data_IF_419363360091
#
_entry.id   IF_419363360091
#
_cell.length_a   1.000
_cell.length_b   1.000
_cell.length_c   1.000
_cell.angle_alpha   90.00
_cell.angle_beta   90.00
_cell.angle_gamma   90.00
#
_symmetry.space_group_name_H-M   'P 1'
#
loop_
_entity.id
_entity.type
_entity.pdbx_description
1 polymer ?
#
# COMPACT_ATOMS: atom_id res chain seq x y z
N UNK A 1 -7.44 -15.33 8.35
CA UNK A 1 -6.53 -14.80 8.01
C UNK A 1 -6.11 -14.79 6.49
N UNK A 2 -6.13 -15.76 5.74
CA UNK A 2 -5.37 -15.59 4.32
C UNK A 2 -6.67 -15.08 3.58
N UNK A 3 -7.37 -14.79 3.95
CA UNK A 3 -8.27 -13.98 2.84
C UNK A 3 -7.77 -12.23 2.77
N UNK A 4 -6.90 -11.60 3.59
CA UNK A 4 -6.20 -10.42 3.37
C UNK A 4 -5.08 -10.73 2.83
N UNK A 5 -4.43 -11.71 2.70
CA UNK A 5 -3.54 -11.51 1.61
C UNK A 5 -3.87 -11.62 0.12
N UNK A 6 -4.82 -12.27 -0.22
CA UNK A 6 -5.74 -12.73 -1.39
C UNK A 6 -4.93 -11.84 -2.25
N UNK A 7 -5.47 -10.22 -2.04
CA UNK A 7 -4.69 -9.15 -3.64
C UNK A 7 -3.49 -9.31 -3.88
N UNK A 8 -2.71 -9.04 -2.82
CA UNK A 8 -1.10 -9.43 -2.90
C UNK A 8 -1.02 -10.85 -3.63
N UNK A 9 -1.97 -12.15 -3.69
CA UNK A 9 -1.13 -13.13 -3.99
C UNK A 9 -1.59 -12.73 -5.48
N UNK A 10 -3.43 -12.44 -5.58
CA UNK A 10 -3.56 -12.25 -7.07
C UNK A 10 -2.88 -11.06 -7.72
N UNK A 11 -2.35 -10.28 -7.59
CA UNK A 11 -1.61 -9.18 -7.76
C UNK A 11 -0.82 -9.81 -8.57
N UNK A 12 0.42 -10.87 -7.82
CA UNK A 12 1.81 -11.24 -8.12
C UNK A 12 1.43 -12.64 -9.07
N UNK A 13 0.13 -13.09 -9.16
CA UNK A 13 -0.22 -14.46 -10.32
C UNK A 13 -0.64 -13.64 -11.83
N UNK A 14 -1.01 -12.58 -11.75
CA UNK A 14 -1.86 -11.67 -12.41
C UNK A 14 -0.83 -10.84 -13.31
N UNK A 15 0.52 -10.49 -12.76
CA UNK A 15 2.01 -10.05 -13.21
C UNK A 15 2.90 -10.96 -14.10
N UNK A 16 2.68 -12.38 -13.23
CA UNK A 16 3.19 -13.31 -13.82
C UNK A 16 2.84 -13.62 -15.13
N UNK A 17 1.48 -14.11 -15.51
CA UNK A 17 0.62 -14.66 -16.45
C UNK A 17 0.40 -13.58 -17.40
N UNK A 18 0.08 -12.65 -17.36
CA UNK A 18 -1.11 -11.56 -17.90
C UNK A 18 -0.34 -10.08 -17.99
N UNK A 19 0.56 -9.72 -17.63
CA UNK A 19 1.35 -8.98 -18.01
C UNK A 19 2.03 -8.67 -19.57
N UNK A 20 2.73 -9.48 -20.03
CA UNK A 20 2.60 -9.87 -21.79
C UNK A 20 1.22 -9.77 -22.43
N UNK A 21 0.11 -10.58 -22.20
CA UNK A 21 -0.95 -10.43 -23.28
C UNK A 21 -1.42 -9.48 -22.88
N UNK A 22 -1.51 -8.29 -22.10
CA UNK A 22 -2.34 -6.93 -22.00
C UNK A 22 -1.23 -6.20 -22.45
N UNK A 23 -0.17 -6.14 -22.41
CA UNK A 23 0.84 -5.09 -22.92
C UNK A 23 0.64 -5.18 -24.67
N UNK A 24 0.55 -6.59 -24.94
CA UNK A 24 0.79 -6.99 -26.76
C UNK A 24 -1.00 -6.42 -26.80
N UNK A 25 -1.87 -6.81 -26.21
CA UNK A 25 -3.53 -6.55 -26.32
C UNK A 25 -3.92 -5.02 -26.70
N UNK A 26 -3.00 -4.13 -25.47
CA UNK A 26 -3.57 -2.57 -25.31
C UNK A 26 -2.32 -2.35 -26.06
N UNK A 27 -1.19 -2.70 -26.69
CA UNK A 27 -0.16 -1.74 -27.29
C UNK A 27 0.31 -0.59 -26.12
N UNK A 28 0.64 -1.39 -25.17
CA UNK A 28 1.87 -0.73 -24.00
C UNK A 28 2.72 -1.10 -23.87
N UNK A 29 3.69 -0.59 -23.16
CA UNK A 29 4.93 -0.91 -22.55
C UNK A 29 4.32 -1.42 -21.10
N UNK A 30 5.57 -2.99 -21.13
CA UNK A 30 5.29 -3.75 -20.13
C UNK A 30 5.09 -3.76 -18.36
N UNK A 31 5.93 -2.18 -18.55
CA UNK A 31 5.73 -1.70 -17.17
C UNK A 31 4.46 -0.89 -16.78
N UNK A 32 4.06 -0.39 -17.58
CA UNK A 32 2.77 0.42 -17.97
C UNK A 32 1.90 -1.01 -17.93
N UNK A 33 1.60 -2.05 -18.62
CA UNK A 33 0.99 -3.27 -18.22
C UNK A 33 0.95 -3.84 -16.38
N UNK A 34 2.02 -3.64 -16.26
CA UNK A 34 2.54 -4.31 -14.66
C UNK A 34 1.62 -3.40 -13.73
N UNK A 35 2.01 -2.11 -13.90
CA UNK A 35 1.70 -0.76 -12.77
C UNK A 35 -0.08 -0.97 -13.13
N UNK A 36 -0.66 -1.26 -14.25
CA UNK A 36 -2.02 -1.61 -14.05
C UNK A 36 -2.71 -2.39 -13.68
N UNK A 37 -2.07 -3.50 -13.89
CA UNK A 37 -2.36 -4.84 -12.83
C UNK A 37 -1.94 -4.84 -11.56
N UNK A 38 -1.30 -3.55 -11.24
CA UNK A 38 -1.14 -4.37 -9.57
C UNK A 38 -2.18 -2.72 -9.06
N UNK A 39 -2.21 -1.83 -9.99
CA UNK A 39 -3.43 -0.87 -9.55
C UNK A 39 -4.83 -1.06 -9.61
N UNK A 40 -4.93 -1.96 -10.79
CA UNK A 40 -6.82 -2.89 -10.76
C UNK A 40 -6.45 -4.07 -9.54
N UNK A 41 -5.67 -4.35 -9.01
CA UNK A 41 -5.76 -5.58 -8.27
C UNK A 41 -5.86 -4.77 -6.69
N UNK A 42 -4.74 -3.61 -6.45
CA UNK A 42 -5.32 -2.66 -5.25
C UNK A 42 -5.90 -1.99 -5.36
N UNK A 43 -6.98 -1.06 -6.62
CA UNK A 43 -7.98 -0.35 -5.86
C UNK A 43 -8.96 -1.54 -5.90
N UNK A 44 -9.56 -2.12 -6.78
CA UNK A 44 -10.56 -2.79 -6.75
C UNK A 44 -10.48 -3.64 -5.43
N UNK A 45 -9.68 -4.40 -5.14
CA UNK A 45 -9.42 -5.40 -3.94
C UNK A 45 -9.27 -4.81 -2.57
N UNK A 46 -8.87 -3.64 -2.67
CA UNK A 46 -8.78 -3.65 -1.42
C UNK A 46 -9.44 -2.01 -1.15
N UNK A 47 -10.09 -0.93 -2.24
CA UNK A 47 -10.36 0.04 -1.76
C UNK A 47 -11.95 0.19 -1.91
N UNK A 48 -11.78 -0.82 -3.30
CA UNK A 48 -13.71 -1.23 -3.27
C UNK A 48 -13.86 -2.02 -2.43
N UNK A 49 -13.24 -3.00 -2.17
CA UNK A 49 -13.80 -3.92 -0.63
C UNK A 49 -13.74 -3.06 0.18
N UNK A 50 -13.29 -2.01 0.99
CA UNK A 50 -13.28 -1.29 1.71
C UNK A 50 -14.80 -0.18 1.53
N UNK A 51 -15.30 -0.11 0.60
CA UNK A 51 -16.50 0.93 0.66
C UNK A 51 -17.56 0.07 0.18
N UNK A 52 -17.52 -1.53 -0.36
CA UNK A 52 -18.87 -2.30 -0.72
C UNK A 52 -18.87 -3.50 0.30
N UNK A 53 -18.09 -3.31 0.75
CA UNK A 53 -18.09 -4.58 2.37
C UNK A 53 -19.04 -4.10 3.34
N UNK A 54 -18.57 -3.33 3.72
CA UNK A 54 -19.72 -2.73 4.85
C UNK A 54 -20.83 -2.41 4.36
N UNK A 55 -21.23 -2.26 3.14
CA UNK A 55 -22.50 -2.28 2.68
C UNK A 55 -22.95 -3.77 2.44
N UNK A 56 -22.47 -4.38 2.22
CA UNK A 56 -22.79 -5.92 1.40
C UNK A 56 -23.01 -6.80 2.61
N UNK A 57 -21.82 -6.72 3.59
CA UNK A 57 -21.85 -7.66 4.20
C UNK A 57 -22.35 -6.90 5.96
N UNK A 58 -21.85 -5.48 6.22
CA UNK A 58 -22.77 -4.98 7.36
C UNK A 58 -23.66 -4.39 7.10
N UNK A 59 -24.48 -4.45 5.83
CA UNK A 59 -25.01 -4.07 6.02
C UNK A 59 -25.52 -2.11 5.96
N UNK A 60 -24.47 -1.69 6.21
CA UNK A 60 -24.45 -0.27 6.66
C UNK A 60 -24.89 0.85 5.42
N UNK A 61 -25.57 1.78 5.87
CA UNK A 61 -26.33 2.88 5.03
C UNK A 61 -24.91 3.48 4.29
N UNK A 62 -25.21 4.23 3.19
CA UNK A 62 -23.88 5.02 2.48
C UNK A 62 -23.41 5.60 3.37
N UNK A 63 -24.04 6.52 4.08
CA UNK A 63 -23.76 7.66 5.15
C UNK A 63 -22.58 7.21 6.64
N UNK A 64 -22.92 6.08 6.61
CA UNK A 64 -22.28 5.39 8.06
C UNK A 64 -21.03 4.60 7.70
N UNK A 65 -21.32 4.15 6.14
CA UNK A 65 -19.79 3.99 5.28
C UNK A 65 -18.85 4.98 5.13
N UNK A 66 -19.31 6.19 4.63
CA UNK A 66 -18.58 7.18 4.99
C UNK A 66 -17.59 8.13 5.98
N UNK A 67 -18.86 7.59 7.28
CA UNK A 67 -18.50 8.18 8.45
C UNK A 67 -17.50 7.10 9.02
N UNK A 68 -17.54 6.12 9.08
CA UNK A 68 -16.69 4.44 9.41
C UNK A 68 -15.45 5.33 8.47
N UNK A 69 -15.35 5.10 7.64
CA UNK A 69 -13.71 5.31 6.69
C UNK A 69 -13.48 6.88 6.73
N UNK A 70 -14.19 7.54 7.78
CA UNK A 70 -13.17 8.81 9.02
C UNK A 70 -13.49 10.17 6.95
N UNK A 71 -14.16 9.55 6.32
CA UNK A 71 -13.67 10.54 4.69
C UNK A 71 -14.30 11.81 4.76
N UNK A 72 -15.27 12.50 6.28
CA UNK A 72 -15.53 13.95 6.30
C UNK A 72 -14.82 14.45 7.37
N UNK A 73 -13.58 13.59 8.23
CA UNK A 73 -12.70 14.36 9.45
C UNK A 73 -11.38 14.50 8.66
N UNK A 74 -10.57 16.08 8.92
CA UNK A 74 -9.45 16.05 8.90
C UNK A 74 -8.96 16.71 9.81
N UNK A 75 -8.30 16.43 10.27
CA UNK A 75 -7.05 17.37 11.38
C UNK A 75 -5.58 17.86 11.35
N UNK A 76 -5.85 18.90 11.43
CA UNK A 76 -4.54 19.95 10.77
C UNK A 76 -3.78 19.36 11.93
N UNK A 77 -3.58 19.23 12.84
CA UNK A 77 -2.68 18.83 13.77
C UNK A 77 -1.99 17.29 13.11
N UNK A 78 -3.00 16.43 13.08
CA UNK A 78 -2.61 15.34 12.73
C UNK A 78 -1.33 14.90 11.45
N UNK A 79 -2.30 16.58 10.81
CA UNK A 79 -1.34 16.44 9.12
C UNK A 79 -0.32 17.03 9.54
N UNK A 80 0.36 18.19 10.15
CA UNK A 80 1.49 18.60 10.91
C UNK A 80 2.67 17.20 11.25
N UNK A 81 2.00 16.45 11.97
CA UNK A 81 2.56 15.31 12.81
C UNK A 81 3.00 14.15 11.92
N UNK A 82 2.32 13.96 10.62
CA UNK A 82 2.54 13.11 9.36
C UNK A 82 3.94 13.51 8.95
N UNK A 83 4.12 15.24 8.62
CA UNK A 83 4.62 16.32 7.41
C UNK A 83 6.28 15.78 8.85
N UNK A 84 6.10 15.94 9.87
CA UNK A 84 7.11 15.97 10.54
C UNK A 84 7.70 14.65 10.82
N UNK A 85 7.24 13.21 10.87
CA UNK A 85 7.18 11.94 10.87
C UNK A 85 7.71 11.90 9.75
N UNK A 86 7.19 12.17 8.68
CA UNK A 86 7.58 11.84 7.10
C UNK A 86 9.63 12.40 7.39
N UNK A 87 9.17 13.53 7.57
CA UNK A 87 10.70 14.94 7.81
C UNK A 87 11.50 13.40 8.75
N UNK A 88 11.13 13.03 9.82
CA UNK A 88 12.32 12.72 10.59
C UNK A 88 12.80 10.58 10.17
N UNK A 89 11.80 9.91 9.23
CA UNK A 89 11.83 9.15 8.43
C UNK A 89 13.14 9.16 7.28
N UNK A 90 12.83 9.81 6.40
CA UNK A 90 13.45 10.50 5.41
C UNK A 90 14.79 11.23 5.45
N UNK A 91 15.02 11.53 6.81
CA UNK A 91 16.40 11.71 7.16
C UNK A 91 17.35 10.94 8.25
N UNK A 92 16.30 9.67 8.59
CA UNK A 92 17.16 8.66 9.28
C UNK A 92 17.72 7.50 7.96
N UNK A 93 19.58 7.92 8.74
CA UNK A 93 20.29 7.02 7.86
C UNK A 93 19.79 5.15 7.46
N UNK A 94 18.78 5.55 6.50
CA UNK A 94 17.82 4.02 5.95
C UNK A 94 18.50 3.06 5.09
N UNK A 95 19.94 3.78 4.50
CA UNK A 95 21.03 3.33 3.36
C UNK A 95 20.87 2.00 4.03
N UNK A 96 21.38 1.75 5.31
CA UNK A 96 21.57 0.52 6.09
C UNK A 96 20.51 -0.35 6.00
N UNK A 97 19.16 -0.11 6.07
CA UNK A 97 18.17 -0.98 5.86
C UNK A 97 18.28 -1.18 4.13
N UNK A 98 18.08 -0.51 3.50
CA UNK A 98 17.76 -0.58 1.88
C UNK A 98 18.85 -1.11 1.37
N UNK A 99 20.16 -0.95 1.58
CA UNK A 99 21.70 -1.80 1.35
C UNK A 99 22.33 -3.31 1.43
N UNK A 100 21.28 -3.56 2.63
CA UNK A 100 22.10 -4.64 3.82
C UNK A 100 21.67 -5.99 2.93
N UNK A 101 22.48 -6.92 3.53
CA UNK A 101 22.33 -8.13 3.30
C UNK A 101 20.84 -8.91 3.36
N UNK A 102 19.81 -8.53 4.23
CA UNK A 102 17.97 -8.62 4.27
C UNK A 102 17.74 -8.48 2.51
N UNK A 103 17.54 -7.38 2.12
CA UNK A 103 17.08 -7.03 0.53
C UNK A 103 17.91 -7.92 -0.41
N UNK A 104 19.35 -8.52 -0.56
CA UNK A 104 19.79 -9.13 -0.82
C UNK A 104 19.64 -10.73 -0.93
N UNK A 105 19.21 -10.79 0.36
CA UNK A 105 18.76 -12.24 1.10
C UNK A 105 17.05 -12.68 0.43
N UNK A 106 16.09 -11.64 0.60
CA UNK A 106 14.74 -11.56 -0.26
C UNK A 106 15.26 -12.00 -1.98
N UNK A 107 16.27 -11.21 -2.52
CA UNK A 107 16.27 -11.20 -3.84
C UNK A 107 17.06 -12.76 -4.38
N UNK A 108 17.85 -13.13 -3.09
CA UNK A 108 17.70 -14.84 -3.61
C UNK A 108 17.01 -15.61 -3.00
N UNK A 109 15.80 -15.31 -2.29
CA UNK A 109 14.89 -15.96 -1.92
C UNK A 109 13.66 -16.66 -2.91
N UNK A 110 12.77 -16.83 -2.78
CA UNK A 110 11.30 -17.30 -3.48
C UNK A 110 10.18 -15.79 -3.72
N UNK A 111 10.73 -14.94 -2.95
CA UNK A 111 10.00 -13.66 -2.75
C UNK A 111 10.77 -12.82 -4.02
N UNK A 112 11.95 -13.28 -4.17
CA UNK A 112 12.83 -12.32 -5.35
C UNK A 112 12.17 -11.66 -6.61
N UNK A 113 12.18 -10.26 -6.57
CA UNK A 113 11.70 -9.97 -8.17
C UNK A 113 11.86 -10.00 -9.45
N UNK A 114 11.01 -11.12 -10.17
CA UNK A 114 11.46 -11.53 -11.13
C UNK A 114 12.67 -9.78 -12.40
N UNK A 115 13.97 -10.38 -12.90
CA UNK A 115 14.63 -9.22 -13.80
C UNK A 115 14.00 -8.49 -14.99
N UNK A 116 12.25 -9.29 -15.22
CA UNK A 116 11.30 -8.30 -15.95
C UNK A 116 10.91 -7.18 -15.43
N UNK A 117 10.41 -7.74 -13.87
CA UNK A 117 9.62 -6.69 -12.91
C UNK A 117 9.70 -5.31 -13.37
N UNK A 118 8.89 -4.44 -12.99
CA UNK A 118 9.29 -2.66 -13.76
C UNK A 118 10.07 -2.20 -12.39
N UNK A 119 10.06 -2.79 -11.03
CA UNK A 119 10.85 -2.09 -9.89
C UNK A 119 12.63 -2.36 -9.98
N UNK A 120 13.04 -3.70 -10.92
CA UNK A 120 14.16 -4.18 -11.19
C UNK A 120 14.61 -3.61 -12.94
N UNK A 121 14.13 -2.75 -13.28
CA UNK A 121 14.27 -2.05 -14.74
C UNK A 121 14.13 -0.82 -14.77
N UNK A 122 15.38 -0.23 -15.78
CA UNK A 122 14.67 1.41 -15.90
C UNK A 122 13.07 1.67 -16.78
N UNK A 123 12.63 0.53 -17.06
CA UNK A 123 10.94 1.04 -17.16
C UNK A 123 9.96 1.47 -16.38
N UNK A 124 10.43 2.10 -15.28
CA UNK A 124 9.60 3.01 -14.23
C UNK A 124 9.71 4.50 -15.34
N UNK A 125 10.87 4.55 -15.84
CA UNK A 125 10.67 6.03 -16.97
C UNK A 125 9.59 5.54 -17.89
N UNK A 126 9.44 4.65 -18.31
CA UNK A 126 8.17 4.26 -19.42
C UNK A 126 7.19 4.63 -19.48
N UNK A 127 6.69 4.51 -17.55
CA UNK A 127 5.28 4.95 -17.41
C UNK A 127 5.15 6.24 -17.27
N UNK A 128 3.77 6.58 -18.56
CA UNK A 128 3.28 7.80 -18.39
C UNK A 128 3.01 8.35 -16.92
N UNK A 129 3.53 10.08 -17.25
CA UNK A 129 3.12 10.19 -15.66
C UNK A 129 1.92 10.32 -14.96
N UNK A 130 1.36 10.78 -15.84
CA UNK A 130 0.02 10.71 -15.37
C UNK A 130 -0.81 9.15 -14.92
N UNK A 131 -0.28 8.22 -16.04
CA UNK A 131 -0.56 6.76 -15.17
C UNK A 131 -0.21 6.77 -14.43
N UNK A 132 1.26 7.08 -13.58
CA UNK A 132 1.94 6.95 -12.41
C UNK A 132 0.94 8.18 -11.58
N UNK A 133 0.95 9.20 -11.41
CA UNK A 133 0.22 9.90 -10.57
C UNK A 133 -1.35 9.17 -9.62
N UNK A 134 -2.06 8.71 -11.14
CA UNK A 134 -2.94 8.20 -10.60
C UNK A 134 -3.14 6.98 -10.10
N UNK A 135 -1.87 6.33 -10.14
CA UNK A 135 -1.57 4.77 -9.93
C UNK A 135 -1.24 4.92 -8.42
N UNK A 136 -0.22 6.27 -8.01
CA UNK A 136 0.44 6.40 -6.85
C UNK A 136 -0.88 6.65 -5.64
N UNK A 137 -1.78 7.62 -6.63
CA UNK A 137 -2.73 8.09 -5.92
C UNK A 137 -4.03 7.29 -4.94
N UNK A 138 -3.97 6.38 -6.30
CA UNK A 138 -5.11 5.20 -5.83
C UNK A 138 -5.08 4.33 -4.81
N UNK A 139 -3.33 3.96 -4.94
CA UNK A 139 -2.60 2.96 -4.50
C UNK A 139 -2.87 3.96 -2.71
N UNK A 140 -2.47 4.63 -2.68
CA UNK A 140 -1.80 5.50 -0.77
C UNK A 140 -3.52 5.20 -0.72
N UNK A 141 -4.39 5.36 -1.29
CA UNK A 141 -6.14 6.23 -0.99
C UNK A 141 -6.50 4.72 -0.37
N UNK A 142 -6.50 3.70 -1.37
CA UNK A 142 -7.45 2.26 -1.69
C UNK A 142 -6.47 1.75 -0.21
N UNK A 143 -5.35 1.45 -0.18
CA UNK A 143 -4.29 1.07 1.07
C UNK A 143 -4.86 1.22 2.20
N UNK A 144 -5.12 3.02 2.72
CA UNK A 144 -5.05 3.40 3.76
C UNK A 144 -6.66 3.55 4.43
N UNK A 145 -7.81 3.47 2.90
CA UNK A 145 -8.99 2.83 3.21
C UNK A 145 -9.17 1.60 3.71
N UNK A 146 -8.75 0.47 3.13
CA UNK A 146 -8.44 -0.95 3.61
C UNK A 146 -7.73 -0.94 5.12
N UNK A 147 -6.43 -0.59 5.19
CA UNK A 147 -5.69 -0.76 6.53
C UNK A 147 -6.27 -0.18 7.52
N UNK A 148 -6.70 1.20 7.62
CA UNK A 148 -7.02 1.92 8.48
C UNK A 148 -8.15 1.84 8.54
N UNK A 149 -9.13 2.45 7.67
CA UNK A 149 -10.10 2.49 8.18
C UNK A 149 -11.16 1.35 8.46
N UNK A 150 -11.11 0.03 7.55
CA UNK A 150 -12.00 -0.88 7.12
C UNK A 150 -11.26 -2.13 8.61
N UNK A 151 -9.85 -2.57 8.43
CA UNK A 151 -9.60 -3.71 8.32
C UNK A 151 -9.30 -3.43 10.04
N UNK A 152 -8.70 -1.87 10.60
CA UNK A 152 -8.11 -1.50 12.08
C UNK A 152 -9.29 -1.57 12.95
N UNK A 153 -10.23 -1.51 12.92
CA UNK A 153 -11.35 -1.16 13.63
C UNK A 153 -11.91 -2.84 13.77
N UNK A 154 -11.84 -3.56 13.24
CA UNK A 154 -11.99 -5.06 12.99
C UNK A 154 -11.37 -5.80 14.10
N UNK A 155 -9.76 -5.52 13.69
CA UNK A 155 -8.56 -5.96 14.88
C UNK A 155 -8.74 -5.75 16.37
N UNK A 156 -9.61 -4.42 16.59
CA UNK A 156 -9.56 -3.70 17.83
C UNK A 156 -9.65 -4.95 18.92
N UNK A 157 -10.13 -6.24 18.57
CA UNK A 157 -10.15 -7.34 20.18
C UNK A 157 -8.51 -7.61 20.38
N UNK A 158 -7.66 -7.59 19.71
CA UNK A 158 -6.08 -7.49 20.11
C UNK A 158 -5.93 -6.42 20.58
N UNK A 159 -6.54 -5.28 21.31
CA UNK A 159 -6.48 -4.14 22.51
C UNK A 159 -5.33 -3.45 22.40
N UNK A 160 -4.13 -3.02 23.01
CA UNK A 160 -2.94 -2.63 22.32
C UNK A 160 -2.13 -3.11 21.55
N UNK A 161 -2.33 -4.38 21.14
CA UNK A 161 -1.53 -4.92 19.70
C UNK A 161 -2.79 -4.73 18.69
N UNK A 162 -3.52 -3.81 18.51
CA UNK A 162 -3.99 -3.81 17.14
C UNK A 162 -3.17 -3.21 16.38
N UNK A 163 -2.56 -2.37 16.34
CA UNK A 163 -1.42 -1.34 15.32
C UNK A 163 -0.37 -1.95 15.17
N UNK A 164 0.64 -2.99 16.11
CA UNK A 164 1.49 -3.08 15.42
C UNK A 164 0.97 -4.32 14.08
N UNK A 165 0.39 -5.30 14.69
CA UNK A 165 -0.78 -6.59 13.99
C UNK A 165 -1.20 -5.88 12.54
N UNK A 166 -1.74 -4.87 12.75
CA UNK A 166 -2.30 -3.80 11.35
C UNK A 166 -1.11 -3.33 10.28
N UNK A 167 0.12 -3.27 10.95
CA UNK A 167 1.07 -2.56 10.74
C UNK A 167 1.88 -3.57 9.92
N UNK A 168 1.66 -5.13 10.67
CA UNK A 168 2.69 -5.99 9.97
C UNK A 168 2.03 -6.92 8.70
N UNK A 169 0.15 -6.59 9.27
CA UNK A 169 -0.28 -6.87 7.71
C UNK A 169 -0.61 -6.23 6.81
N UNK A 170 -0.18 -4.99 6.98
CA UNK A 170 -0.06 -3.82 6.05
C UNK A 170 1.62 -3.96 5.26
N UNK A 171 2.09 -4.11 5.85
CA UNK A 171 3.85 -4.58 5.33
C UNK A 171 3.87 -6.14 4.46
N UNK A 172 3.60 -7.09 4.88
CA UNK A 172 3.03 -8.36 4.63
C UNK A 172 2.45 -8.95 3.65
N UNK A 173 1.32 -8.10 3.19
CA UNK A 173 1.24 -7.97 1.76
C UNK A 173 1.68 -7.70 0.68
N UNK A 174 2.48 -6.53 0.66
CA UNK A 174 3.19 -6.71 -0.39
C UNK A 174 4.38 -7.70 -0.40
N UNK A 175 3.90 -8.81 -0.96
CA UNK A 175 4.62 -9.90 -1.41
C UNK A 175 4.87 -9.84 -2.78
N UNK A 176 4.37 -9.00 -3.58
CA UNK A 176 4.74 -9.04 -4.91
C UNK A 176 6.09 -7.97 -5.52
N UNK A 177 6.34 -7.33 -4.61
CA UNK A 177 7.68 -6.37 -4.29
C UNK A 177 8.35 -6.52 -2.99
N UNK A 178 8.05 -7.51 -2.44
CA UNK A 178 8.77 -7.91 -0.89
C UNK A 178 10.39 -7.44 -0.81
N UNK A 179 11.35 -7.28 -1.62
CA UNK A 179 12.56 -7.32 -1.60
C UNK A 179 12.54 -5.48 -1.77
N UNK A 180 11.80 -5.01 -2.19
CA UNK A 180 11.51 -3.28 -1.95
C UNK A 180 10.74 -2.69 -0.96
N UNK A 181 9.40 -3.34 -0.47
CA UNK A 181 9.39 -2.97 0.42
C UNK A 181 9.35 -3.44 1.84
N UNK A 182 9.64 -4.56 2.12
CA UNK A 182 9.91 -5.35 3.62
C UNK A 182 11.07 -4.65 4.13
N UNK A 183 12.48 -4.02 3.79
CA UNK A 183 13.07 -2.99 4.15
C UNK A 183 12.36 -1.69 4.74
N UNK A 184 11.43 -1.56 3.99
CA UNK A 184 10.96 -0.24 4.82
C UNK A 184 9.49 -0.61 5.58
N UNK A 185 9.74 -1.51 6.49
CA UNK A 185 8.83 -2.34 7.18
C UNK A 185 8.49 -0.92 8.65
N UNK A 186 9.85 -0.41 8.91
CA UNK A 186 9.53 0.52 9.99
C UNK A 186 8.87 1.58 9.46
N UNK A 187 8.51 2.10 8.28
CA UNK A 187 8.01 3.06 7.71
C UNK A 187 6.56 2.68 7.86
N UNK A 188 6.19 1.51 7.76
CA UNK A 188 4.70 0.57 7.27
C UNK A 188 4.33 0.90 8.60
N UNK A 189 5.27 0.50 10.08
CA UNK A 189 4.88 0.52 11.21
C UNK A 189 4.28 1.92 12.16
N UNK A 190 5.27 2.79 11.53
CA UNK A 190 5.40 4.34 11.68
C UNK A 190 3.58 4.47 11.09
N UNK A 191 3.11 4.24 9.93
CA UNK A 191 2.41 5.19 9.48
C UNK A 191 0.73 4.27 9.99
N UNK A 192 0.94 2.93 10.52
CA UNK A 192 0.17 2.18 11.24
C UNK A 192 -0.23 3.04 12.76
N UNK A 193 0.90 3.16 13.38
CA UNK A 193 0.78 3.96 14.76
C UNK A 193 0.46 4.97 14.75
N UNK A 194 0.94 5.92 13.83
CA UNK A 194 0.01 7.56 13.85
C UNK A 194 -1.51 7.30 13.76
N UNK A 195 -2.18 6.09 13.17
CA UNK A 195 -3.58 6.20 13.23
C UNK A 195 -3.66 5.83 14.23
N UNK A 196 -3.72 5.27 15.67
CA UNK A 196 -4.33 5.06 16.75
C UNK A 196 -4.43 6.76 17.30
N UNK A 197 -3.46 7.24 17.38
CA UNK A 197 -2.91 8.50 17.87
C UNK A 197 -4.21 9.58 17.36
N UNK A 198 -4.40 9.91 16.47
CA UNK A 198 -5.31 11.07 16.07
C UNK A 198 -6.62 10.31 15.06
N UNK A 199 -6.94 9.04 14.98
CA UNK A 199 -7.85 8.47 14.28
C UNK A 199 -8.28 9.15 13.28
N UNK A 200 -7.33 9.50 12.53
CA UNK A 200 -7.57 10.85 10.92
C UNK A 200 -7.18 9.82 9.67
N UNK A 201 -7.91 9.51 9.22
CA UNK A 201 -7.26 9.17 7.59
C UNK A 201 -6.58 9.60 7.08
N UNK A 202 -6.75 11.04 6.22
CA UNK A 202 -6.11 11.50 5.95
C UNK A 202 -4.32 12.45 6.25
N UNK A 203 -4.65 11.94 7.65
CA UNK A 203 -2.73 12.44 8.24
C UNK A 203 -2.33 11.12 7.36
N UNK A 204 -2.65 9.89 7.53
CA UNK A 204 -2.31 8.74 7.23
C UNK A 204 -2.46 8.35 5.33
N UNK A 205 -3.24 9.04 5.12
CA UNK A 205 -3.10 9.37 3.66
C UNK A 205 -1.52 10.12 3.12
N UNK A 206 -1.38 11.18 3.78
CA UNK A 206 -0.51 12.25 4.01
C UNK A 206 0.38 11.76 4.02
N UNK A 207 0.88 10.98 5.16
CA UNK A 207 2.31 9.96 5.61
C UNK A 207 2.66 9.64 4.84
N UNK A 208 1.74 8.44 4.25
CA UNK A 208 2.08 7.45 3.39
C UNK A 208 2.67 8.02 1.69
N UNK A 209 2.07 9.44 1.41
CA UNK A 209 1.99 9.94 -0.20
C UNK A 209 3.62 10.43 0.88
N UNK A 210 4.33 11.12 1.36
CA UNK A 210 5.62 11.48 1.76
C UNK A 210 6.34 10.32 1.73
N UNK A 211 6.18 9.33 2.29
CA UNK A 211 7.21 8.04 2.23
C UNK A 211 7.33 7.19 0.65
N UNK A 212 6.06 7.77 0.30
CA UNK A 212 6.70 7.32 -0.93
C UNK A 212 6.31 8.06 -2.25
N UNK A 213 6.80 9.52 -1.69
CA UNK A 213 7.79 10.27 -2.91
C UNK A 213 9.26 9.95 -3.32
N UNK A 214 9.58 9.88 -4.45
CA UNK A 214 10.69 9.76 -5.09
C UNK A 214 11.66 10.80 -4.25
N UNK A 215 12.50 10.71 -3.70
CA UNK A 215 14.03 11.49 -2.66
C UNK A 215 14.61 11.28 -3.72
#
# INVERSE_FOLDING_TARGET
MTAHLAPGVAAYLLLHHAREPISRTLRIGEATAQVGIIMTSIMIALGGAALLAPRLVDRLPRRDVIAMLGLTRVDPAGLLIACVFAGVVLLAPTEWLYEDAFGAWLQGSWLALPSWHFQRTAAFSEIPPAVAAVALLANIVGEELWFRAYLYPKLAFLGGWTWPVAGLLFIAYHVFQAPVAYPGFLGGLALTGLYPLRRDLWSCVLLHALLQAPV
#
